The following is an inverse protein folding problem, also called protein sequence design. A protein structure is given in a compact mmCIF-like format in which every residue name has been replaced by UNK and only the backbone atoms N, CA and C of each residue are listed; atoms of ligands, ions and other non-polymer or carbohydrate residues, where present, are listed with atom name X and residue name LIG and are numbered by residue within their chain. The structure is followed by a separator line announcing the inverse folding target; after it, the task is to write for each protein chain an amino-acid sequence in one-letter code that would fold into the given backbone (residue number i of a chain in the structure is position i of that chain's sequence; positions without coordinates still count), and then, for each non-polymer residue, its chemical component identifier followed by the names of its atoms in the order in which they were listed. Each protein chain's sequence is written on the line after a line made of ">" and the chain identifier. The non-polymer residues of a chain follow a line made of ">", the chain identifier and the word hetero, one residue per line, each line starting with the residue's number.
data_IF_951036452850
#
_entry.id   IF_951036452850
#
_cell.length_a   1.000
_cell.length_b   1.000
_cell.length_c   1.000
_cell.angle_alpha   90.00
_cell.angle_beta   90.00
_cell.angle_gamma   90.00
#
_symmetry.space_group_name_H-M   'P 1'
#
loop_
_entity.id
_entity.type
_entity.pdbx_description
1 polymer ?
#
# COMPACT_ATOMS: atom_id res chain seq x y z
N UNK A 1 24.97 3.69 -47.53
CA UNK A 1 25.46 2.97 -46.61
C UNK A 1 25.80 3.49 -44.87
N UNK A 2 24.89 3.15 -44.15
CA UNK A 2 25.21 3.44 -42.60
C UNK A 2 25.06 2.30 -42.07
N UNK A 3 25.51 0.86 -42.51
CA UNK A 3 25.73 -0.40 -41.71
C UNK A 3 26.91 -0.67 -40.14
N UNK A 4 27.61 0.10 -39.77
CA UNK A 4 28.56 -0.35 -39.12
C UNK A 4 28.31 0.84 -37.94
N UNK A 5 28.02 1.55 -38.02
CA UNK A 5 27.91 3.22 -37.37
C UNK A 5 26.53 2.82 -36.36
N UNK A 6 25.06 2.48 -36.75
CA UNK A 6 23.55 1.96 -36.13
C UNK A 6 24.27 0.72 -35.40
N UNK A 7 24.97 0.03 -36.01
CA UNK A 7 25.04 -1.48 -35.11
C UNK A 7 26.29 -1.41 -34.15
N UNK A 8 26.93 -0.57 -33.85
CA UNK A 8 28.09 -0.19 -32.71
C UNK A 8 27.22 0.78 -31.29
N UNK A 9 26.25 1.75 -32.10
CA UNK A 9 25.51 2.30 -31.19
C UNK A 9 23.82 1.45 -30.37
N UNK A 10 23.75 0.83 -31.05
CA UNK A 10 22.90 -0.34 -30.45
C UNK A 10 23.26 -1.29 -29.58
N UNK A 11 24.82 -1.49 -29.96
CA UNK A 11 25.51 -2.70 -29.21
C UNK A 11 26.11 -2.08 -27.90
N UNK A 12 26.30 -0.98 -27.70
CA UNK A 12 26.90 0.38 -27.12
C UNK A 12 25.37 0.15 -25.86
N UNK A 13 24.20 0.65 -26.56
CA UNK A 13 22.92 0.86 -25.72
C UNK A 13 22.44 -0.37 -24.94
N UNK A 14 22.63 -1.43 -25.20
CA UNK A 14 22.20 -2.55 -24.74
C UNK A 14 23.48 -3.27 -23.36
N UNK A 15 24.29 -2.60 -23.93
CA UNK A 15 25.44 -3.16 -22.64
C UNK A 15 25.40 -2.08 -21.61
N UNK A 16 24.69 -0.61 -21.93
CA UNK A 16 24.80 0.34 -20.99
C UNK A 16 23.61 0.31 -20.43
N UNK A 17 22.17 -0.39 -20.48
CA UNK A 17 21.47 -0.99 -20.24
C UNK A 17 21.29 -2.06 -19.29
N UNK A 18 22.14 -3.20 -19.56
CA UNK A 18 22.13 -3.62 -18.97
C UNK A 18 22.80 -3.49 -17.60
N UNK A 19 24.45 -2.61 -18.20
CA UNK A 19 25.22 -2.43 -16.52
C UNK A 19 24.36 -1.19 -15.90
N UNK A 20 23.59 -0.42 -16.39
CA UNK A 20 22.86 0.34 -14.89
C UNK A 20 21.60 -0.50 -14.20
N UNK A 21 21.21 -1.86 -14.95
CA UNK A 21 20.18 -2.35 -14.26
C UNK A 21 20.93 -3.25 -13.06
N UNK A 22 22.20 -3.92 -13.55
CA UNK A 22 23.16 -4.45 -12.21
C UNK A 22 23.53 -3.52 -11.42
N UNK A 23 24.25 -2.44 -12.25
CA UNK A 23 24.71 -1.61 -11.07
C UNK A 23 24.26 -0.44 -10.66
N UNK A 24 22.80 -0.54 -10.58
CA UNK A 24 22.12 0.35 -9.79
C UNK A 24 21.47 0.37 -8.50
N UNK A 25 22.33 0.84 -7.05
CA UNK A 25 22.03 0.16 -5.61
C UNK A 25 20.45 0.09 -5.41
N UNK A 26 20.02 -0.84 -5.20
CA UNK A 26 18.93 -0.70 -4.98
C UNK A 26 18.43 0.12 -3.82
N UNK A 27 17.84 1.25 -3.53
CA UNK A 27 17.32 2.19 -2.85
C UNK A 27 16.57 1.75 -1.86
N UNK A 28 16.69 1.55 -0.52
CA UNK A 28 15.62 1.26 0.67
C UNK A 28 16.23 0.06 1.73
N UNK A 29 15.62 -0.55 2.15
CA UNK A 29 16.24 -1.73 2.91
C UNK A 29 15.71 -3.07 3.00
N UNK A 30 16.49 -3.93 2.17
CA UNK A 30 15.86 -5.51 2.42
C UNK A 30 14.48 -5.69 3.76
N UNK A 31 13.83 -5.86 3.01
CA UNK A 31 12.27 -6.26 3.20
C UNK A 31 11.89 -7.64 2.88
N UNK A 32 12.79 -8.46 4.27
CA UNK A 32 12.71 -9.97 3.41
C UNK A 32 11.52 -10.69 4.21
N UNK A 33 10.62 -10.19 4.66
CA UNK A 33 9.24 -10.35 5.47
C UNK A 33 8.19 -9.59 4.06
N UNK A 34 8.64 -9.33 3.20
CA UNK A 34 7.66 -8.79 1.68
C UNK A 34 8.23 -9.51 0.51
N UNK A 35 9.38 -10.24 0.38
CA UNK A 35 9.67 -10.79 -0.71
C UNK A 35 8.72 -11.69 -1.30
N UNK A 36 8.93 -11.38 -2.89
CA UNK A 36 7.58 -11.81 -3.72
C UNK A 36 7.59 -13.37 -3.65
N UNK A 37 8.62 -14.20 -3.12
CA UNK A 37 9.00 -15.66 -3.39
C UNK A 37 8.80 -16.19 -1.85
N UNK A 38 8.62 -15.17 -0.87
CA UNK A 38 8.09 -15.42 0.40
C UNK A 38 6.47 -16.14 0.43
N UNK A 39 6.63 -17.31 1.36
CA UNK A 39 5.13 -17.55 1.95
C UNK A 39 5.09 -16.62 3.01
N UNK A 40 3.77 -15.98 2.80
CA UNK A 40 3.30 -15.09 3.93
C UNK A 40 3.52 -15.34 5.07
N UNK A 41 3.82 -14.44 6.06
CA UNK A 41 3.70 -15.09 7.39
C UNK A 41 2.36 -15.39 8.31
N UNK A 42 2.12 -17.14 8.28
CA UNK A 42 1.14 -16.61 9.49
C UNK A 42 0.72 -16.43 10.89
N UNK A 43 -0.25 -17.03 11.46
CA UNK A 43 -0.48 -16.15 13.01
C UNK A 43 0.82 -16.81 13.65
N UNK A 44 1.40 -17.96 13.76
CA UNK A 44 2.44 -18.05 14.81
C UNK A 44 3.79 -17.52 13.99
N UNK A 45 3.96 -17.49 12.96
CA UNK A 45 5.11 -16.49 12.48
C UNK A 45 5.47 -15.31 12.92
N UNK A 46 4.58 -14.39 13.59
CA UNK A 46 4.79 -13.45 14.05
C UNK A 46 5.33 -13.19 15.42
N UNK A 47 5.65 -12.41 16.07
CA UNK A 47 6.52 -12.18 17.45
C UNK A 47 6.06 -13.17 18.22
N UNK A 48 7.19 -13.60 19.20
CA UNK A 48 7.66 -14.11 19.79
C UNK A 48 6.12 -14.37 20.88
N UNK A 49 5.68 -15.58 21.49
CA UNK A 49 5.15 -15.94 22.40
C UNK A 49 4.83 -14.63 23.38
N UNK A 50 5.92 -14.66 23.88
CA UNK A 50 5.77 -13.09 25.02
C UNK A 50 5.53 -11.78 24.83
N UNK A 51 5.76 -11.85 23.37
CA UNK A 51 5.71 -10.56 22.76
C UNK A 51 4.36 -9.86 22.03
N UNK A 52 3.29 -11.79 21.97
CA UNK A 52 2.05 -11.34 21.79
C UNK A 52 1.26 -10.60 22.92
N UNK A 53 0.18 -9.71 22.15
CA UNK A 53 -0.88 -8.64 23.15
C UNK A 53 -1.62 -10.21 23.24
N UNK A 54 -1.85 -10.35 24.56
CA UNK A 54 -2.76 -11.26 25.06
C UNK A 54 -4.05 -11.01 24.79
N UNK A 55 -4.78 -11.83 23.62
CA UNK A 55 -6.19 -12.05 23.05
C UNK A 55 -6.89 -12.30 23.96
N UNK A 56 -6.99 -12.50 25.32
CA UNK A 56 -7.56 -12.49 26.56
C UNK A 56 -7.97 -11.55 27.59
N UNK A 57 -7.22 -10.77 27.21
CA UNK A 57 -7.08 -9.65 27.95
C UNK A 57 -8.13 -8.59 28.28
N UNK A 58 -8.94 -8.57 29.41
CA UNK A 58 -10.05 -7.50 29.11
C UNK A 58 -10.15 -6.21 28.73
N UNK A 59 -11.03 -5.39 27.45
CA UNK A 59 -10.83 -4.52 28.00
C UNK A 59 -11.41 -3.77 28.41
N UNK A 60 -11.65 -2.53 28.87
CA UNK A 60 -12.18 -1.75 30.43
C UNK A 60 -13.32 -1.51 29.92
N UNK A 61 -14.22 -1.32 30.49
CA UNK A 61 -15.48 -0.29 30.28
C UNK A 61 -14.90 1.16 30.05
N UNK A 62 -14.21 1.98 30.39
CA UNK A 62 -14.02 3.17 29.76
C UNK A 62 -13.27 3.28 28.44
N UNK A 63 -12.41 2.18 28.40
CA UNK A 63 -11.67 2.10 27.24
C UNK A 63 -12.28 2.18 26.10
N UNK A 64 -13.68 0.65 26.43
CA UNK A 64 -14.68 0.48 25.29
C UNK A 64 -15.55 1.72 25.23
N UNK A 65 -15.40 2.73 26.01
CA UNK A 65 -16.73 3.66 25.89
C UNK A 65 -15.70 4.73 24.73
N UNK A 66 -14.56 4.76 25.12
CA UNK A 66 -13.85 5.43 24.22
C UNK A 66 -13.40 5.46 22.95
N UNK A 67 -13.82 4.23 22.73
CA UNK A 67 -13.43 3.65 21.26
C UNK A 67 -14.88 3.42 20.34
N UNK A 68 -15.95 4.22 20.96
CA UNK A 68 -17.48 4.33 20.93
C UNK A 68 -17.14 4.49 18.69
N UNK A 69 -17.51 4.00 18.16
CA UNK A 69 -17.84 5.07 16.85
C UNK A 69 -18.79 6.43 16.97
N UNK A 70 -18.84 7.46 16.37
CA UNK A 70 -18.55 8.70 16.00
C UNK A 70 -20.19 7.99 15.39
N UNK A 71 -21.39 7.81 15.78
CA UNK A 71 -22.59 7.37 14.92
C UNK A 71 -23.55 8.51 14.92
N UNK A 72 -22.82 9.74 15.26
CA UNK A 72 -23.52 11.38 14.29
C UNK A 72 -24.08 10.98 13.19
N UNK A 73 -25.02 11.40 12.95
CA UNK A 73 -25.71 12.03 11.62
C UNK A 73 -23.98 12.12 10.29
N UNK A 74 -23.97 11.76 9.53
CA UNK A 74 -23.45 11.55 8.64
C UNK A 74 -22.87 13.56 8.26
N UNK A 75 -22.03 13.87 8.00
CA UNK A 75 -21.85 15.55 7.82
C UNK A 75 -21.70 15.22 5.87
N UNK A 76 -23.00 15.68 5.32
CA UNK A 76 -23.27 15.41 3.86
C UNK A 76 -23.04 16.97 3.39
N UNK A 77 -22.19 16.87 2.30
CA UNK A 77 -21.17 17.73 1.95
C UNK A 77 -22.42 18.66 0.74
N UNK A 78 -23.56 18.03 0.45
CA UNK A 78 -24.34 18.43 -0.54
C UNK A 78 -25.17 19.38 0.56
N UNK A 79 -25.78 20.54 0.00
CA UNK A 79 -27.16 21.49 0.58
C UNK A 79 -28.08 20.82 0.02
N UNK A 80 -29.44 20.64 0.73
CA UNK A 80 -30.69 20.78 0.59
C UNK A 80 -30.85 22.08 -0.02
N UNK A 81 -30.36 22.39 -1.68
CA UNK A 81 -30.82 23.42 -2.42
C UNK A 81 -32.54 22.37 -3.23
N UNK A 82 -33.35 22.49 -2.56
CA UNK A 82 -34.58 22.61 -3.11
C UNK A 82 -35.02 21.26 -3.99
N UNK A 83 -36.11 20.46 -4.18
CA UNK A 83 -37.17 20.18 -4.94
C UNK A 83 -37.69 21.04 -5.96
N UNK A 84 -37.70 20.75 -7.40
CA UNK A 84 -38.46 21.50 -8.03
C UNK A 84 -39.57 21.17 -7.69
N UNK A 85 -40.50 22.15 -7.50
CA UNK A 85 -42.29 21.58 -7.45
C UNK A 85 -42.55 21.29 -9.17
N UNK A 86 -42.82 20.01 -8.74
CA UNK A 86 -43.14 19.44 -10.53
C UNK A 86 -44.43 20.35 -10.93
N UNK A 87 -44.47 20.69 -12.76
CA UNK A 87 -45.24 21.51 -12.96
C UNK A 87 -45.96 20.80 -13.98
N UNK A 88 -46.91 20.23 -13.36
CA UNK A 88 -48.25 19.59 -14.54
C UNK A 88 -49.73 20.51 -14.09
N UNK A 89 -50.18 20.81 -14.97
CA UNK A 89 -51.63 21.54 -15.39
C UNK A 89 -51.21 21.91 -16.17
#
# INVERSE_FOLDING_TARGET
>A
MFSLGAAAVAIGAAIYGVARQILTPSEGHAAPDLALDQPRPGADDRAPAAFRPDPTAPVSVAERESLRPATGPVPTLVRDEGVLPDTVH
#
